data_IF_673315847716
#
_entry.id   IF_673315847716
#
_cell.length_a   1.000
_cell.length_b   1.000
_cell.length_c   1.000
_cell.angle_alpha   90.00
_cell.angle_beta   90.00
_cell.angle_gamma   90.00
#
_symmetry.space_group_name_H-M   'P 1'
#
loop_
_entity.id
_entity.type
_entity.pdbx_description
1 polymer ?
#
# COMPACT_ATOMS: atom_id res chain seq x y z
N UNK A 1 20.08 18.27 -4.95
CA UNK A 1 21.09 16.56 -5.54
C UNK A 1 20.14 15.63 -4.45
N UNK A 2 19.92 14.48 -5.32
CA UNK A 2 19.35 12.89 -5.09
C UNK A 2 20.10 12.98 -3.69
N UNK A 3 21.63 13.09 -3.52
CA UNK A 3 22.05 12.95 -2.76
C UNK A 3 21.59 13.52 -1.32
N UNK A 4 21.12 14.75 -1.37
CA UNK A 4 20.48 15.66 -0.16
C UNK A 4 19.30 15.00 0.08
N UNK A 5 18.21 14.68 -1.04
CA UNK A 5 17.02 14.22 -0.62
C UNK A 5 17.17 12.32 0.25
N UNK A 6 17.95 11.82 -0.18
CA UNK A 6 18.68 10.97 0.96
C UNK A 6 18.61 10.61 1.92
N UNK A 7 19.87 11.41 2.59
CA UNK A 7 20.19 12.67 3.75
C UNK A 7 18.77 12.60 4.40
N UNK A 8 17.80 13.64 3.80
CA UNK A 8 16.98 13.93 4.58
C UNK A 8 15.62 13.01 5.01
N UNK A 9 15.51 12.41 3.65
CA UNK A 9 14.57 11.24 4.16
C UNK A 9 15.46 9.80 5.28
N UNK A 10 16.27 10.23 5.47
CA UNK A 10 16.95 9.37 6.40
C UNK A 10 17.06 9.88 7.75
N UNK A 11 17.61 11.18 7.84
CA UNK A 11 17.30 11.90 9.48
C UNK A 11 16.05 12.28 9.45
N UNK A 12 14.89 12.05 8.51
CA UNK A 12 13.81 12.09 8.78
C UNK A 12 13.02 10.98 9.77
N UNK A 13 13.33 9.91 9.07
CA UNK A 13 13.25 8.73 9.31
C UNK A 13 13.38 8.06 10.79
N UNK A 14 14.81 8.41 11.31
CA UNK A 14 15.52 8.28 12.35
C UNK A 14 14.94 9.42 13.44
N UNK A 15 14.27 9.94 13.25
CA UNK A 15 13.41 11.71 13.89
C UNK A 15 14.68 12.58 14.54
N UNK A 16 15.70 12.48 13.64
CA UNK A 16 17.03 13.25 13.84
C UNK A 16 16.61 14.67 13.64
N UNK A 17 15.49 14.86 12.68
CA UNK A 17 14.53 16.26 12.17
C UNK A 17 12.94 16.08 13.17
N UNK A 18 12.63 16.79 13.98
CA UNK A 18 11.35 17.02 15.10
C UNK A 18 10.41 17.36 14.01
N UNK A 19 9.09 16.64 13.86
CA UNK A 19 7.95 16.99 13.24
C UNK A 19 7.56 18.80 13.45
N UNK A 20 7.96 19.35 14.44
CA UNK A 20 7.81 20.68 14.77
C UNK A 20 9.14 21.27 13.53
N UNK A 21 10.26 21.18 13.43
CA UNK A 21 11.26 21.37 12.75
C UNK A 21 11.09 21.20 10.90
N UNK A 22 10.48 20.23 10.66
CA UNK A 22 10.09 19.80 9.32
C UNK A 22 9.06 21.10 9.38
N UNK A 23 7.78 21.15 10.07
CA UNK A 23 6.91 22.26 9.87
C UNK A 23 7.63 23.41 9.27
N UNK A 24 8.24 23.81 10.22
CA UNK A 24 9.14 25.30 10.00
C UNK A 24 9.59 24.78 8.33
N UNK A 25 11.33 24.46 8.11
CA UNK A 25 11.06 24.26 7.52
C UNK A 25 10.73 24.00 5.89
N UNK A 26 9.63 23.58 5.55
CA UNK A 26 8.80 24.44 4.43
C UNK A 26 8.38 25.51 4.65
N UNK A 27 8.13 26.23 5.06
CA UNK A 27 8.37 27.90 4.93
C UNK A 27 9.80 28.35 4.91
N UNK A 28 10.90 27.58 5.16
CA UNK A 28 12.31 28.69 4.89
C UNK A 28 12.79 28.14 3.40
N UNK A 29 11.99 26.89 2.91
CA UNK A 29 12.00 26.63 1.96
C UNK A 29 11.54 26.81 0.72
N UNK A 30 10.60 27.68 0.93
CA UNK A 30 9.39 28.09 -0.02
C UNK A 30 8.46 27.49 -0.55
N UNK A 31 8.44 26.38 0.29
CA UNK A 31 7.34 25.07 0.05
C UNK A 31 5.75 25.50 0.26
N UNK A 32 6.14 26.25 1.43
CA UNK A 32 4.49 27.51 1.87
C UNK A 32 5.17 28.83 1.77
N UNK A 33 3.82 29.56 1.72
CA UNK A 33 3.85 31.12 1.69
C UNK A 33 4.32 31.39 3.33
N UNK A 34 5.28 31.67 3.67
CA UNK A 34 5.96 32.64 5.16
C UNK A 34 4.70 32.92 5.68
N UNK A 35 4.73 32.62 6.67
CA UNK A 35 4.03 33.48 7.78
C UNK A 35 4.00 33.33 9.06
N UNK A 36 4.46 34.53 9.72
CA UNK A 36 5.04 34.75 11.19
C UNK A 36 4.16 34.28 12.39
N UNK A 37 2.82 34.19 12.20
CA UNK A 37 1.87 34.01 12.82
C UNK A 37 1.92 32.28 13.25
N UNK A 38 1.88 31.89 12.20
CA UNK A 38 1.75 30.53 11.48
C UNK A 38 3.39 29.47 12.60
N UNK A 39 4.29 30.29 11.96
CA UNK A 39 5.61 29.76 12.65
C UNK A 39 6.29 29.75 14.15
N UNK A 40 5.45 31.04 14.46
CA UNK A 40 5.69 30.95 16.16
C UNK A 40 4.79 30.26 16.56
N UNK A 41 3.35 30.29 16.17
CA UNK A 41 2.48 29.43 17.11
C UNK A 41 2.87 27.68 17.04
N UNK A 42 4.05 27.15 15.70
CA UNK A 42 4.53 25.89 15.54
C UNK A 42 5.74 25.91 16.41
N UNK A 43 6.49 27.04 16.37
CA UNK A 43 7.83 27.52 17.60
C UNK A 43 7.65 27.32 18.89
N UNK A 44 6.39 28.03 19.48
CA UNK A 44 5.88 28.07 21.06
C UNK A 44 5.06 26.93 21.30
N UNK A 45 4.41 25.62 20.31
CA UNK A 45 4.02 24.57 20.70
C UNK A 45 2.42 24.96 20.62
N UNK A 46 2.08 25.58 20.22
CA UNK A 46 0.47 26.17 20.56
C UNK A 46 -0.33 25.79 19.22
N UNK A 47 0.62 24.85 18.02
CA UNK A 47 0.11 24.06 16.83
C UNK A 47 0.73 23.29 16.97
N UNK A 48 -0.11 22.28 16.99
CA UNK A 48 0.69 20.83 16.93
C UNK A 48 0.93 20.26 15.41
N UNK A 49 2.44 20.00 14.87
CA UNK A 49 2.95 19.60 14.05
C UNK A 49 2.07 18.68 13.05
N UNK A 50 1.02 17.65 13.80
CA UNK A 50 0.90 16.81 13.18
C UNK A 50 -1.03 17.06 12.59
N UNK A 51 -1.49 18.31 13.20
CA UNK A 51 -2.54 18.69 12.37
C UNK A 51 -2.44 19.62 11.58
N UNK A 52 -1.15 20.80 11.64
CA UNK A 52 -0.98 21.62 10.94
C UNK A 52 -0.47 20.97 9.03
N UNK A 53 -0.02 19.58 8.93
CA UNK A 53 0.57 18.67 8.16
C UNK A 53 -0.85 18.45 7.51
N UNK A 54 -1.98 17.77 8.52
CA UNK A 54 -3.01 17.59 7.63
C UNK A 54 -3.83 18.52 7.20
N UNK A 55 -3.94 19.72 7.70
CA UNK A 55 -4.61 20.91 7.19
C UNK A 55 -3.78 21.17 6.08
N UNK A 56 -2.94 21.57 5.84
CA UNK A 56 -2.03 21.72 4.16
C UNK A 56 -2.07 20.69 3.37
N UNK A 57 -2.18 18.91 3.98
CA UNK A 57 -2.34 18.11 2.93
C UNK A 57 -3.74 18.15 2.54
N UNK A 58 -5.10 18.44 3.41
CA UNK A 58 -6.10 18.54 3.12
C UNK A 58 -6.70 19.11 2.02
N UNK A 59 -5.95 20.63 2.14
CA UNK A 59 -5.76 21.92 1.44
C UNK A 59 -5.21 21.32 0.09
N UNK A 60 -4.27 20.77 -0.56
CA UNK A 60 -3.82 20.59 -1.46
C UNK A 60 -2.37 20.89 -1.27
N UNK A 61 -1.94 21.93 -0.52
CA UNK A 61 -0.91 23.20 -0.36
C UNK A 61 0.33 22.65 -0.66
N UNK A 62 0.74 21.27 0.18
CA UNK A 62 1.29 20.31 0.33
C UNK A 62 1.58 18.99 0.07
N UNK A 63 2.16 18.04 -0.91
CA UNK A 63 2.34 17.11 -1.44
C UNK A 63 3.15 16.28 -0.26
N UNK A 64 2.74 14.78 -0.12
CA UNK A 64 3.77 13.93 0.38
C UNK A 64 5.38 13.43 0.03
N UNK A 65 5.71 13.81 -1.04
CA UNK A 65 6.92 14.08 -1.13
C UNK A 65 7.36 15.12 -1.08
N UNK A 66 7.27 15.97 -1.34
CA UNK A 66 7.56 17.19 -0.40
C UNK A 66 7.59 17.42 1.45
N UNK A 67 7.33 16.20 1.90
CA UNK A 67 7.34 15.30 3.34
C UNK A 67 8.63 14.66 3.38
N UNK A 68 9.29 14.44 2.17
CA UNK A 68 10.34 13.61 1.98
C UNK A 68 9.70 11.82 2.42
N UNK A 69 8.17 11.66 2.23
CA UNK A 69 7.64 10.93 2.28
C UNK A 69 7.66 10.11 0.85
N UNK A 70 7.47 8.02 0.91
CA UNK A 70 7.37 7.85 -0.66
C UNK A 70 5.83 8.08 -1.00
N UNK A 71 5.64 9.05 -1.97
CA UNK A 71 4.17 9.19 -2.78
C UNK A 71 3.56 7.92 -2.49
N UNK A 72 2.25 8.04 -1.90
CA UNK A 72 1.17 7.04 -2.52
C UNK A 72 0.72 7.04 -3.65
N UNK A 73 0.38 5.94 -4.03
CA UNK A 73 -0.03 5.71 -5.45
C UNK A 73 -0.99 4.71 -5.64
N UNK A 74 -1.71 4.65 -6.47
CA UNK A 74 -3.26 3.90 -6.31
C UNK A 74 -4.31 3.83 -7.10
N UNK A 75 -4.88 2.99 -7.91
CA UNK A 75 -6.02 2.84 -8.78
C UNK A 75 -7.22 2.29 -8.39
N UNK A 76 -8.56 2.68 -8.96
CA UNK A 76 -9.43 2.07 -9.18
C UNK A 76 -10.04 1.64 -10.84
N UNK A 77 -10.65 0.57 -10.43
CA UNK A 77 -11.69 0.16 -11.57
C UNK A 77 -12.81 0.10 -11.58
N UNK A 78 -13.96 0.46 -12.14
CA UNK A 78 -14.95 0.11 -11.78
C UNK A 78 -15.62 -0.67 -13.13
N UNK A 79 -16.07 -1.67 -13.13
CA UNK A 79 -16.47 -2.72 -14.26
C UNK A 79 -18.03 -3.32 -14.10
N UNK A 80 -18.82 -2.80 -15.33
CA UNK A 80 -19.97 -3.70 -15.15
C UNK A 80 -20.04 -5.18 -15.11
N UNK A 81 -20.72 -6.01 -14.58
CA UNK A 81 -20.53 -7.79 -14.15
C UNK A 81 -21.08 -8.38 -14.47
N UNK A 82 -21.88 -7.59 -15.63
CA UNK A 82 -22.82 -8.70 -17.00
C UNK A 82 -22.03 -8.12 -18.10
N UNK A 83 -21.30 -7.00 -18.61
CA UNK A 83 -21.08 -6.70 -19.88
C UNK A 83 -19.45 -6.61 -19.91
N UNK A 84 -19.03 -6.85 -18.51
CA UNK A 84 -17.57 -6.35 -18.78
C UNK A 84 -17.04 -5.00 -19.05
N UNK A 85 -17.85 -3.81 -19.28
CA UNK A 85 -17.49 -2.78 -19.22
C UNK A 85 -16.60 -2.10 -18.29
N UNK A 86 -15.72 -1.33 -18.92
CA UNK A 86 -15.19 -0.30 -18.22
C UNK A 86 -16.04 0.40 -17.74
N UNK A 87 -16.52 1.04 -16.66
CA UNK A 87 -17.41 2.52 -16.18
C UNK A 87 -16.71 3.46 -15.52
N UNK A 88 -15.46 3.15 -14.87
CA UNK A 88 -14.42 3.89 -14.68
C UNK A 88 -13.06 3.04 -14.20
N UNK A 89 -11.83 4.24 -14.80
CA UNK A 89 -10.86 3.88 -14.77
C UNK A 89 -9.84 5.08 -14.11
N UNK A 90 -9.75 4.82 -12.98
CA UNK A 90 -8.29 6.01 -12.05
C UNK A 90 -7.42 4.88 -11.89
N UNK A 91 -6.16 6.61 -12.18
CA UNK A 91 -5.12 6.08 -11.67
C UNK A 91 -4.80 7.51 -11.08
N UNK A 92 -3.41 7.49 -9.55
CA UNK A 92 -3.32 8.05 -8.52
C UNK A 92 -2.26 8.23 -8.84
N UNK A 93 -1.20 9.02 -8.44
CA UNK A 93 -1.64 10.58 -9.00
C UNK A 93 -1.61 10.54 -10.12
N UNK A 94 -2.50 11.78 -10.78
CA UNK A 94 -2.58 12.13 -12.24
C UNK A 94 -1.57 12.87 -12.72
N UNK A 95 -1.80 13.79 -13.73
CA UNK A 95 -1.81 14.68 -14.20
C UNK A 95 -2.10 15.21 -15.13
N UNK A 96 -2.08 17.09 -15.47
CA UNK A 96 -2.89 17.73 -16.27
C UNK A 96 -2.71 17.63 -17.74
N UNK A 97 -3.52 16.90 -18.23
CA UNK A 97 -3.47 16.38 -19.99
C UNK A 97 -3.06 17.82 -20.91
N UNK A 98 -3.72 18.89 -20.49
CA UNK A 98 -3.94 20.00 -21.25
C UNK A 98 -2.69 20.54 -21.11
N UNK A 99 -1.96 20.35 -20.55
CA UNK A 99 -0.79 21.20 -20.48
C UNK A 99 0.23 20.35 -21.48
N UNK A 100 0.25 19.16 -21.64
CA UNK A 100 0.82 18.38 -22.65
C UNK A 100 0.18 18.13 -23.68
N UNK A 101 -1.04 18.54 -24.08
CA UNK A 101 -1.64 18.70 -25.60
C UNK A 101 -1.64 19.96 -26.07
N UNK A 102 -1.41 19.84 -27.32
CA UNK A 102 -1.29 21.23 -28.32
C UNK A 102 0.11 21.94 -28.64
N UNK A 103 0.69 21.39 -27.40
CA UNK A 103 2.13 22.02 -27.09
C UNK A 103 2.67 21.78 -25.69
N UNK A 104 3.93 20.93 -25.91
CA UNK A 104 4.30 20.69 -24.51
C UNK A 104 5.00 21.68 -23.36
N UNK A 105 4.13 21.94 -22.52
CA UNK A 105 5.08 22.50 -21.15
C UNK A 105 6.02 22.21 -20.97
N UNK A 106 6.89 22.40 -21.51
CA UNK A 106 8.76 21.20 -21.63
C UNK A 106 9.06 21.62 -19.60
N UNK A 107 8.40 22.75 -18.71
CA UNK A 107 8.90 22.83 -17.53
C UNK A 107 7.86 21.71 -16.68
N UNK A 108 6.63 21.71 -17.09
CA UNK A 108 6.20 20.69 -16.69
C UNK A 108 6.07 19.26 -17.21
N UNK A 109 6.38 18.84 -18.04
CA UNK A 109 7.15 17.95 -18.79
C UNK A 109 8.26 17.09 -17.80
N UNK A 110 9.24 18.06 -17.56
CA UNK A 110 10.51 17.76 -16.74
C UNK A 110 9.98 17.36 -15.10
N UNK A 111 9.19 18.41 -14.20
CA UNK A 111 8.48 18.12 -13.32
C UNK A 111 7.88 16.38 -13.46
N UNK A 112 7.03 16.34 -14.43
CA UNK A 112 6.27 14.80 -14.27
C UNK A 112 7.50 13.74 -14.14
N UNK A 113 8.57 13.69 -15.34
CA UNK A 113 9.80 12.86 -14.96
C UNK A 113 10.21 12.58 -13.87
N UNK A 114 10.17 13.90 -13.20
CA UNK A 114 11.49 13.78 -11.68
C UNK A 114 10.11 13.63 -10.66
N UNK A 115 9.07 13.37 -10.87
CA UNK A 115 8.45 13.21 -9.83
C UNK A 115 8.67 11.49 -9.91
N UNK A 116 8.70 10.84 -8.26
CA UNK A 116 9.12 10.06 -7.80
C UNK A 116 7.02 8.84 -7.66
N UNK A 117 6.58 9.62 -7.75
CA UNK A 117 5.07 8.99 -8.32
C UNK A 117 4.84 8.80 -9.24
N UNK A 118 5.60 8.36 -10.56
CA UNK A 118 5.53 8.63 -11.78
C UNK A 118 3.84 8.40 -12.61
N UNK A 119 3.50 9.83 -12.09
CA UNK A 119 2.25 10.32 -12.40
C UNK A 119 1.67 9.62 -13.91
N UNK A 120 2.60 9.51 -14.32
CA UNK A 120 2.13 9.09 -16.04
C UNK A 120 2.45 7.43 -15.85
N UNK A 121 2.54 6.85 -15.16
CA UNK A 121 2.42 5.52 -15.28
C UNK A 121 1.27 5.26 -14.91
N UNK A 122 0.14 4.23 -16.07
CA UNK A 122 -1.13 4.07 -15.52
C UNK A 122 -0.96 2.64 -14.21
N UNK A 123 -1.26 3.19 -13.11
CA UNK A 123 -1.31 2.12 -12.04
C UNK A 123 -2.76 1.56 -12.18
N UNK A 124 -3.38 1.27 -12.68
CA UNK A 124 -4.49 0.63 -12.99
C UNK A 124 -4.19 -0.39 -14.04
N UNK A 125 -3.57 -0.29 -15.20
CA UNK A 125 -3.53 -1.12 -16.50
C UNK A 125 -1.80 -1.88 -15.79
N UNK A 126 -0.68 -1.60 -15.72
CA UNK A 126 0.49 -1.57 -15.62
C UNK A 126 0.80 -2.20 -14.50
N UNK A 127 0.32 -1.40 -13.06
CA UNK A 127 1.10 -1.74 -11.78
C UNK A 127 0.93 -3.34 -11.79
N UNK A 128 2.01 -3.67 -10.94
CA UNK A 128 1.62 -5.43 -10.58
C UNK A 128 2.00 -5.04 -8.80
N UNK A 129 0.72 -5.51 -8.30
CA UNK A 129 1.12 -5.79 -6.73
C UNK A 129 0.89 -6.72 -6.44
N UNK A 130 1.67 -7.29 -5.01
CA UNK A 130 0.94 -8.50 -4.28
C UNK A 130 -0.95 -8.10 -4.07
N UNK A 131 -1.27 -9.38 -4.30
CA UNK A 131 -3.27 -9.76 -4.53
C UNK A 131 -3.22 -9.30 -3.05
N UNK A 132 -2.25 -9.80 -1.79
CA UNK A 132 -2.51 -9.59 -1.07
C UNK A 132 -4.16 -11.14 -0.29
N UNK A 133 -5.03 -10.55 0.97
CA UNK A 133 -6.00 -11.45 1.23
C UNK A 133 -7.07 -11.96 0.34
N UNK A 134 -6.88 -10.75 -0.89
CA UNK A 134 -7.89 -10.97 -1.71
C UNK A 134 -7.71 -12.59 -2.85
N UNK A 135 -6.21 -12.76 -2.40
CA UNK A 135 -6.09 -14.11 -3.19
C UNK A 135 -6.27 -14.77 -2.03
N UNK A 136 -6.95 -15.47 -0.98
CA UNK A 136 -7.25 -16.08 -0.30
C UNK A 136 -8.55 -17.30 -0.96
N UNK A 137 -9.60 -16.25 -1.54
CA UNK A 137 -10.44 -16.95 -2.21
C UNK A 137 -9.99 -17.63 -3.10
N UNK A 138 -9.08 -18.06 -4.23
CA UNK A 138 -8.30 -18.01 -5.12
C UNK A 138 -8.03 -19.70 -4.36
N UNK A 139 -7.16 -19.11 -3.68
CA UNK A 139 -6.23 -20.55 -2.88
C UNK A 139 -7.56 -21.28 -2.16
N UNK A 140 -8.67 -20.88 -1.44
CA UNK A 140 -9.90 -21.69 -1.28
C UNK A 140 -10.22 -22.84 -2.38
N UNK A 141 -10.65 -21.87 -3.41
CA UNK A 141 -11.23 -22.53 -4.59
C UNK A 141 -10.32 -23.78 -4.90
N UNK A 142 -8.91 -23.38 -5.12
CA UNK A 142 -7.64 -24.61 -5.64
C UNK A 142 -7.90 -25.17 -4.22
N UNK A 143 -8.19 -25.19 -3.28
CA UNK A 143 -8.03 -26.23 -2.06
C UNK A 143 -9.35 -27.10 -2.45
N UNK A 144 -10.35 -26.16 -3.06
CA UNK A 144 -11.77 -27.22 -2.84
C UNK A 144 -12.03 -28.53 -3.73
N UNK A 145 -11.45 -27.75 -5.10
CA UNK A 145 -11.40 -28.27 -6.20
C UNK A 145 -10.31 -29.42 -6.33
N UNK A 146 -9.27 -29.22 -5.70
CA UNK A 146 -8.17 -30.24 -5.51
C UNK A 146 -8.55 -31.28 -4.59
N UNK A 147 -9.25 -31.29 -4.03
CA UNK A 147 -9.95 -31.92 -2.78
C UNK A 147 -9.25 -31.99 -1.25
N UNK A 148 -8.29 -31.36 -1.23
CA UNK A 148 -6.97 -31.01 -0.10
C UNK A 148 -8.10 -30.73 1.37
N UNK A 149 -8.65 -29.86 1.07
CA UNK A 149 -9.92 -29.52 1.81
C UNK A 149 -11.42 -29.41 1.34
N UNK A 150 -12.53 -30.04 2.34
CA UNK A 150 -13.94 -29.82 1.95
C UNK A 150 -14.39 -28.35 2.55
N UNK A 151 -15.93 -27.96 2.62
CA UNK A 151 -16.45 -27.13 3.08
C UNK A 151 -16.54 -27.54 4.80
N UNK A 152 -17.14 -28.63 5.10
CA UNK A 152 -16.97 -29.05 6.39
C UNK A 152 -15.94 -28.94 7.41
N UNK A 153 -14.94 -29.44 6.44
CA UNK A 153 -12.84 -29.50 7.16
C UNK A 153 -12.98 -28.08 7.67
N UNK A 154 -12.43 -28.41 9.73
CA UNK A 154 -11.75 -27.80 10.49
C UNK A 154 -10.43 -27.50 10.61
N UNK A 155 -9.83 -26.60 10.39
CA UNK A 155 -8.26 -26.19 10.47
C UNK A 155 -7.99 -25.50 11.39
N UNK A 156 -7.02 -26.05 12.56
CA UNK A 156 -6.85 -24.85 13.56
C UNK A 156 -6.00 -23.85 13.24
N UNK A 157 -6.25 -22.58 13.59
CA UNK A 157 -5.12 -21.57 13.51
C UNK A 157 -4.73 -21.37 14.92
N UNK A 158 -3.38 -21.78 15.49
CA UNK A 158 -2.04 -21.34 16.42
C UNK A 158 -1.66 -20.24 16.62
N UNK A 159 -1.84 -19.23 15.66
CA UNK A 159 -1.50 -18.35 15.24
C UNK A 159 -0.08 -18.21 14.55
N UNK A 160 0.18 -19.27 14.01
CA UNK A 160 1.97 -19.61 13.45
C UNK A 160 1.33 -21.00 12.66
N UNK A 161 1.88 -20.78 11.44
CA UNK A 161 1.88 -22.10 10.59
C UNK A 161 3.47 -22.47 10.94
N UNK A 162 3.91 -23.71 11.73
CA UNK A 162 4.83 -24.28 11.79
C UNK A 162 5.71 -25.54 10.77
N UNK A 163 5.24 -25.37 9.39
CA UNK A 163 5.70 -26.30 8.90
C UNK A 163 6.87 -26.65 8.00
N UNK A 164 7.22 -25.02 7.87
CA UNK A 164 7.93 -24.25 7.66
C UNK A 164 9.37 -23.40 8.45
N UNK A 165 9.80 -23.59 7.81
CA UNK A 165 11.37 -22.78 8.89
C UNK A 165 10.87 -21.28 9.38
N UNK A 166 10.70 -21.10 8.27
CA UNK A 166 10.57 -19.03 8.58
C UNK A 166 8.85 -19.08 9.39
N UNK A 167 8.49 -19.79 9.50
CA UNK A 167 7.20 -20.06 10.40
C UNK A 167 6.06 -19.02 10.64
N UNK A 168 5.67 -18.64 9.52
CA UNK A 168 4.71 -17.60 9.10
C UNK A 168 3.42 -17.32 9.87
N UNK A 169 3.31 -15.87 10.47
CA UNK A 169 2.40 -16.08 11.61
C UNK A 169 0.97 -15.65 10.87
N UNK A 170 -0.05 -15.66 11.51
CA UNK A 170 -1.27 -14.94 11.79
C UNK A 170 -1.31 -13.58 11.98
N UNK A 171 -2.37 -12.65 11.37
CA UNK A 171 -2.33 -11.75 11.74
C UNK A 171 -2.67 -11.42 13.68
N UNK A 172 -3.75 -12.24 14.08
CA UNK A 172 -3.97 -12.47 15.16
C UNK A 172 -2.97 -12.86 16.08
N UNK A 173 -1.57 -12.96 15.84
CA UNK A 173 -0.56 -13.75 16.70
C UNK A 173 0.11 -12.78 17.59
N UNK A 174 0.13 -12.69 19.01
CA UNK A 174 0.09 -13.98 19.50
C UNK A 174 -1.34 -14.47 19.74
N UNK A 175 -1.73 -16.24 20.01
CA UNK A 175 -2.88 -16.51 19.91
C UNK A 175 -3.38 -17.27 18.26
N UNK A 176 -4.70 -17.20 18.42
CA UNK A 176 -4.82 -17.82 17.04
C UNK A 176 -6.31 -18.07 16.95
N UNK A 177 -6.92 -18.44 15.47
CA UNK A 177 -8.45 -18.05 15.28
C UNK A 177 -9.65 -19.52 16.43
N UNK A 178 -8.51 -20.28 16.41
CA UNK A 178 -9.15 -21.42 16.60
C UNK A 178 -9.57 -22.40 15.63
N UNK A 179 -10.29 -23.13 15.37
CA UNK A 179 -10.92 -23.75 14.51
C UNK A 179 -12.03 -23.07 13.65
N UNK A 180 -11.66 -23.29 12.48
CA UNK A 180 -12.08 -22.38 11.30
C UNK A 180 -12.73 -23.11 10.32
N UNK A 181 -13.28 -23.25 9.41
CA UNK A 181 -13.33 -23.79 8.02
C UNK A 181 -13.56 -22.69 7.10
N UNK A 182 -13.76 -23.21 5.95
CA UNK A 182 -13.18 -22.04 4.77
C UNK A 182 -14.14 -21.25 4.74
N UNK A 183 -14.93 -21.04 5.03
CA UNK A 183 -16.08 -20.05 5.48
C UNK A 183 -15.33 -18.96 6.41
N UNK A 184 -15.47 -19.72 7.35
CA UNK A 184 -14.90 -18.67 8.73
C UNK A 184 -13.44 -18.05 8.36
N UNK A 185 -13.01 -18.68 8.06
CA UNK A 185 -11.01 -18.39 7.71
C UNK A 185 -10.90 -17.30 6.40
N UNK A 186 -11.83 -17.12 5.45
CA UNK A 186 -12.42 -16.01 4.67
C UNK A 186 -12.78 -15.31 5.02
N UNK A 187 -13.58 -14.90 6.01
CA UNK A 187 -14.46 -14.21 7.09
C UNK A 187 -13.40 -13.09 7.82
N UNK A 188 -12.52 -14.05 9.10
CA UNK A 188 -11.53 -13.61 9.54
C UNK A 188 -10.27 -13.13 9.18
N UNK A 189 -9.93 -13.56 7.65
CA UNK A 189 -8.87 -13.54 6.88
C UNK A 189 -7.79 -14.52 7.58
N UNK A 190 -7.63 -15.67 7.83
CA UNK A 190 -6.84 -16.76 8.58
C UNK A 190 -5.94 -16.72 7.65
N UNK A 191 -4.52 -16.16 8.14
CA UNK A 191 -3.70 -16.38 7.32
C UNK A 191 -2.83 -18.15 7.44
N UNK A 192 -2.93 -18.50 8.51
CA UNK A 192 -2.69 -19.80 9.29
C UNK A 192 -3.51 -21.30 7.73
N UNK A 193 -4.72 -20.85 7.91
CA UNK A 193 -5.47 -21.30 7.33
C UNK A 193 -5.00 -21.66 5.85
N UNK A 194 -5.02 -20.84 5.37
CA UNK A 194 -4.57 -20.46 3.64
C UNK A 194 -2.89 -21.22 3.53
N UNK A 195 -1.96 -21.00 4.39
CA UNK A 195 -0.86 -21.71 4.36
C UNK A 195 -0.83 -22.65 4.59
N UNK A 196 -1.69 -24.06 5.45
CA UNK A 196 -1.95 -25.02 5.51
C UNK A 196 -2.64 -25.91 4.06
N UNK A 197 -3.61 -24.90 3.58
CA UNK A 197 -4.28 -25.33 2.10
C UNK A 197 -2.90 -25.08 1.20
N UNK A 198 -2.25 -23.95 0.86
CA UNK A 198 -1.50 -23.79 -0.03
C UNK A 198 -0.42 -24.74 0.49
N UNK A 199 0.29 -25.19 1.40
CA UNK A 199 0.77 -26.45 1.61
C UNK A 199 0.63 -27.35 1.33
N UNK A 200 -0.54 -28.15 1.65
CA UNK A 200 -1.46 -29.51 1.26
C UNK A 200 -1.58 -29.49 -0.55
N UNK A 201 -2.09 -28.29 -1.53
CA UNK A 201 -2.07 -28.20 -2.10
C UNK A 201 -0.72 -29.14 -3.28
N UNK A 202 0.21 -28.21 -2.47
CA UNK A 202 2.03 -28.50 -3.20
C UNK A 202 2.68 -29.64 -2.74
N UNK A 203 2.47 -30.38 -1.68
CA UNK A 203 2.41 -31.42 -1.46
C UNK A 203 1.65 -32.53 -2.29
N UNK A 204 0.57 -32.45 -2.46
CA UNK A 204 -0.17 -33.46 -3.52
C UNK A 204 0.51 -33.37 -4.99
N UNK A 205 0.50 -32.41 -5.25
CA UNK A 205 0.93 -31.96 -6.65
C UNK A 205 2.66 -33.00 -7.03
N UNK A 206 3.73 -32.17 -5.57
CA UNK A 206 4.61 -33.26 -5.73
C UNK A 206 4.75 -35.06 -5.26
N UNK A 207 3.67 -35.32 -4.67
CA UNK A 207 3.24 -36.65 -4.79
C UNK A 207 3.00 -37.24 -5.70
N UNK A 208 2.17 -36.61 -6.81
CA UNK A 208 1.71 -37.21 -7.96
C UNK A 208 2.43 -37.02 -9.53
N UNK A 209 3.52 -35.97 -8.62
CA UNK A 209 4.56 -35.95 -9.33
C UNK A 209 5.65 -37.25 -9.80
N UNK A 210 6.18 -37.47 -8.94
CA UNK A 210 6.81 -39.02 -7.73
C UNK A 210 6.38 -39.98 -8.10
N UNK A 211 5.33 -40.22 -8.73
CA UNK A 211 4.12 -41.41 -8.72
C UNK A 211 3.62 -41.74 -10.46
N UNK A 212 4.40 -40.31 -11.43
CA UNK A 212 4.30 -41.03 -12.98
C UNK A 212 5.28 -41.04 -13.73
#
# INVERSE_FOLDING_TARGET
SDFDTIIYEYMISRGDISPRKLCIVLFEQSVLDYDDATVNKLKNGTLAPYDFIMEKINNVEITPAQLALEPCTGSTIVTDVKTGEIRALVSYPGYDNNRLANGVDAEYYESLRKDKSNPQWNYATQEQTAPGSTFKMVTASAGLASGVISISDQIRCNGKFTEISNQPKCWISPGGHGLDNVSEAIRDSCNVFFYIVGYRIAQKDTEAYNDG
#
